data_IF_451192033309
#
_entry.id   IF_451192033309
#
_cell.length_a   1.000
_cell.length_b   1.000
_cell.length_c   1.000
_cell.angle_alpha   90.00
_cell.angle_beta   90.00
_cell.angle_gamma   90.00
#
_symmetry.space_group_name_H-M   'P 1'
#
loop_
_entity.id
_entity.type
_entity.pdbx_description
1 polymer ?
#
# COMPACT_ATOMS: atom_id res chain seq x y z
N UNK A 1 9.31 -0.87 16.17
CA UNK A 1 8.75 -0.09 14.93
C UNK A 1 7.55 0.78 15.55
N UNK A 2 7.45 2.42 15.33
CA UNK A 2 6.23 3.05 15.60
C UNK A 2 5.00 3.06 15.24
N UNK A 3 4.28 3.37 15.72
CA UNK A 3 2.77 2.53 15.75
C UNK A 3 2.21 2.85 14.21
N UNK A 4 2.31 4.27 13.94
CA UNK A 4 1.94 5.33 13.00
C UNK A 4 2.41 4.34 11.75
N UNK A 5 4.10 4.67 11.61
CA UNK A 5 4.30 3.44 10.72
C UNK A 5 4.19 2.50 10.01
N UNK A 6 3.72 1.79 11.08
CA UNK A 6 3.17 -0.07 11.14
C UNK A 6 1.58 0.21 10.50
N UNK A 7 0.75 1.11 10.63
CA UNK A 7 -0.40 1.17 9.87
C UNK A 7 0.09 1.70 8.26
N UNK A 8 0.92 2.52 7.94
CA UNK A 8 1.40 3.36 6.96
C UNK A 8 1.55 1.97 5.96
N UNK A 9 2.70 1.47 6.41
CA UNK A 9 3.25 0.31 5.30
C UNK A 9 2.07 -0.88 5.47
N UNK A 10 1.31 -0.92 6.58
CA UNK A 10 0.50 -2.17 6.23
C UNK A 10 -0.43 -1.73 5.55
N UNK A 11 -1.10 -0.22 4.87
CA UNK A 11 -1.79 0.04 4.00
C UNK A 11 -1.12 -0.12 2.85
N UNK A 12 0.07 0.41 2.77
CA UNK A 12 0.95 -0.02 1.50
C UNK A 12 1.15 -1.43 0.86
N UNK A 13 1.15 -2.29 1.89
CA UNK A 13 1.61 -3.40 1.39
C UNK A 13 0.15 -4.34 1.17
N UNK A 14 -0.77 -3.78 1.71
CA UNK A 14 -2.59 -4.23 1.38
C UNK A 14 -2.65 -3.75 -0.17
N UNK A 15 -2.43 -2.42 -0.21
CA UNK A 15 -2.45 -2.02 -1.59
C UNK A 15 -1.81 -2.58 -2.95
N UNK A 16 -0.19 -3.25 -2.48
CA UNK A 16 0.53 -3.49 -3.57
C UNK A 16 0.02 -5.19 -3.57
N UNK A 17 -0.22 -5.63 -2.71
CA UNK A 17 -1.08 -7.28 -2.36
C UNK A 17 -2.42 -7.27 -3.23
N UNK A 18 -3.07 -6.14 -3.36
CA UNK A 18 -4.16 -6.00 -4.57
C UNK A 18 -3.83 -5.91 -5.94
N UNK A 19 -3.17 -5.17 -6.61
CA UNK A 19 -2.49 -4.11 -7.49
C UNK A 19 -1.43 -4.86 -8.41
N UNK A 20 -0.27 -5.16 -7.79
CA UNK A 20 0.95 -5.64 -7.65
C UNK A 20 1.54 -6.53 -7.01
N UNK A 21 1.38 -7.59 -7.11
CA UNK A 21 1.62 -8.72 -5.90
C UNK A 21 3.15 -9.13 -6.41
N UNK A 22 3.38 -8.58 -7.63
CA UNK A 22 4.49 -9.43 -7.63
C UNK A 22 5.61 -8.14 -7.31
N UNK A 23 5.84 -7.09 -7.65
CA UNK A 23 6.26 -5.73 -6.66
C UNK A 23 6.17 -6.08 -4.74
N UNK A 24 4.93 -6.44 -4.38
CA UNK A 24 5.04 -6.72 -2.86
C UNK A 24 5.96 -8.18 -2.88
N UNK A 25 6.13 -9.04 -3.35
CA UNK A 25 6.91 -9.99 -3.08
C UNK A 25 8.42 -9.62 -3.28
N UNK A 26 8.46 -9.23 -4.17
CA UNK A 26 10.07 -7.95 -4.64
C UNK A 26 10.87 -7.49 -2.94
N UNK A 27 9.24 -6.45 -3.32
CA UNK A 27 9.93 -5.51 -2.03
C UNK A 27 9.94 -6.01 -0.39
N UNK A 28 8.89 -7.56 -0.22
CA UNK A 28 9.42 -8.22 0.77
C UNK A 28 10.21 -9.19 1.35
N UNK A 29 10.70 -9.42 0.09
CA UNK A 29 12.21 -10.10 -0.15
C UNK A 29 13.42 -8.91 0.11
N UNK A 30 13.79 -8.30 0.11
CA UNK A 30 14.18 -7.03 -0.16
C UNK A 30 14.46 -6.47 1.40
N UNK A 31 13.35 -6.46 2.08
CA UNK A 31 12.82 -6.15 3.47
C UNK A 31 13.64 -7.31 4.28
N UNK A 32 13.50 -8.68 4.12
CA UNK A 32 13.96 -9.87 4.68
C UNK A 32 15.38 -9.80 4.73
N UNK A 33 16.06 -9.43 3.90
CA UNK A 33 17.64 -9.46 3.97
C UNK A 33 18.20 -7.65 4.90
N UNK A 34 17.74 -7.23 4.09
CA UNK A 34 18.36 -5.22 4.73
C UNK A 34 17.45 -5.15 6.11
N UNK A 35 16.22 -5.51 6.04
CA UNK A 35 15.35 -5.26 7.40
C UNK A 35 15.06 -5.99 8.11
N UNK A 36 15.76 -7.40 8.23
CA UNK A 36 14.77 -7.96 8.81
C UNK A 36 14.23 -8.38 10.63
N UNK A 37 14.35 -6.97 11.10
CA UNK A 37 13.44 -6.59 12.30
C UNK A 37 12.20 -6.36 11.99
N UNK A 38 12.28 -5.77 11.20
CA UNK A 38 10.64 -5.01 10.28
C UNK A 38 9.98 -6.02 9.58
N UNK A 39 10.53 -7.40 9.03
CA UNK A 39 10.02 -8.09 7.90
C UNK A 39 9.25 -8.87 9.27
N UNK A 40 9.23 -9.38 10.10
CA UNK A 40 8.59 -9.72 11.05
C UNK A 40 7.35 -9.51 11.18
N UNK A 41 6.83 -8.19 10.87
CA UNK A 41 5.69 -7.67 11.15
C UNK A 41 5.06 -7.83 9.66
N UNK A 42 5.48 -8.15 8.55
CA UNK A 42 5.10 -8.39 7.40
C UNK A 42 4.91 -9.39 6.63
N UNK A 43 5.35 -10.87 7.23
CA UNK A 43 5.93 -11.88 6.88
C UNK A 43 4.31 -12.36 6.45
N UNK A 44 3.52 -11.77 7.05
CA UNK A 44 1.98 -12.64 6.92
C UNK A 44 1.27 -12.00 5.44
N UNK A 45 2.44 -11.33 4.86
CA UNK A 45 1.96 -10.86 3.44
C UNK A 45 2.09 -11.27 2.19
N UNK A 46 3.00 -12.17 2.85
CA UNK A 46 3.64 -13.80 1.57
C UNK A 46 2.95 -14.42 1.17
N UNK A 47 2.12 -14.54 2.29
CA UNK A 47 0.43 -15.83 1.71
C UNK A 47 -0.82 -14.93 1.11
N UNK A 48 -0.36 -15.81 -0.42
CA UNK A 48 -1.28 -15.02 -1.25
C UNK A 48 -2.83 -15.64 -0.81
N UNK A 49 -2.89 -16.48 -0.25
CA UNK A 49 -4.57 -16.95 -0.16
C UNK A 49 -5.67 -15.80 1.35
N UNK A 50 -4.64 -14.47 1.14
CA UNK A 50 -5.35 -14.15 2.28
C UNK A 50 -5.85 -13.18 1.45
N UNK A 51 -5.18 -12.46 -0.03
CA UNK A 51 -6.31 -12.07 -0.90
C UNK A 51 -7.77 -12.41 -0.70
N UNK A 52 -8.42 -13.30 -0.59
CA UNK A 52 -9.59 -13.63 -1.04
C UNK A 52 -10.25 -12.63 0.34
N UNK A 53 -10.12 -12.80 1.56
CA UNK A 53 -10.20 -11.83 2.61
C UNK A 53 -10.06 -10.36 2.76
N UNK A 54 -9.15 -9.98 2.61
CA UNK A 54 -8.45 -8.55 2.08
C UNK A 54 -9.22 -8.15 1.12
N UNK A 55 -9.98 -8.59 -0.35
CA UNK A 55 -10.76 -8.00 -1.22
C UNK A 55 -11.87 -7.97 -0.65
N UNK A 56 -12.36 -8.92 0.33
CA UNK A 56 -13.75 -8.03 1.22
C UNK A 56 -13.57 -7.13 1.89
N UNK A 57 -12.63 -7.02 2.64
CA UNK A 57 -11.76 -5.53 3.72
C UNK A 57 -12.75 -4.38 2.48
N UNK A 58 -11.20 -4.73 1.33
CA UNK A 58 -10.92 -3.46 0.48
C UNK A 58 -12.50 -3.41 -0.67
N UNK A 59 -12.98 -4.08 -0.63
CA UNK A 59 -14.78 -3.74 -0.95
C UNK A 59 -15.35 -3.43 -0.56
N UNK A 60 -15.27 -3.14 1.04
CA UNK A 60 -15.48 -2.24 1.73
C UNK A 60 -14.84 -0.79 1.64
N UNK A 61 -13.67 -0.73 1.94
CA UNK A 61 -12.99 0.19 1.52
C UNK A 61 -13.07 0.81 -0.28
N UNK A 62 -13.08 0.12 -0.93
CA UNK A 62 -13.34 1.12 -2.68
C UNK A 62 -15.25 1.23 -2.28
N UNK A 63 -15.95 0.66 -1.88
CA UNK A 63 -17.57 0.79 -2.02
C UNK A 63 -17.65 2.19 -1.09
N UNK A 64 -16.83 2.42 0.39
CA UNK A 64 -17.17 3.66 0.68
C UNK A 64 -15.86 4.81 0.11
N UNK A 65 -15.55 4.64 -1.00
CA UNK A 65 -14.45 5.69 -1.58
C UNK A 65 -15.63 5.98 -2.96
N UNK A 66 -16.57 5.22 -3.24
CA UNK A 66 -18.06 5.50 -4.43
C UNK A 66 -19.02 6.20 -3.05
N UNK A 67 -18.73 6.38 -2.00
CA UNK A 67 -19.92 7.28 -1.39
C UNK A 67 -19.98 8.62 -1.84
N UNK A 68 -20.31 8.63 -2.91
CA UNK A 68 -21.04 9.96 -3.71
C UNK A 68 -21.56 9.66 -4.77
N UNK A 69 -22.31 8.76 -5.29
CA UNK A 69 -23.46 8.71 -5.82
C UNK A 69 -23.18 8.83 -7.97
N UNK A 70 -23.18 8.07 -8.43
CA UNK A 70 -23.51 7.37 -9.32
C UNK A 70 -22.74 5.92 -9.87
N UNK A 71 -23.42 4.98 -10.68
CA UNK A 71 -23.51 3.88 -10.52
C UNK A 71 -22.37 4.01 -11.77
N UNK A 72 -20.95 2.99 -11.59
CA UNK A 72 -20.10 2.68 -12.49
C UNK A 72 -20.75 1.86 -13.62
N UNK A 73 -21.74 1.50 -13.15
CA UNK A 73 -22.96 0.47 -14.25
C UNK A 73 -23.11 1.46 -15.67
N UNK A 74 -22.79 2.96 -15.38
CA UNK A 74 -23.77 3.71 -16.52
C UNK A 74 -22.32 4.34 -17.52
N UNK A 75 -21.24 3.95 -17.28
CA UNK A 75 -20.33 4.72 -18.23
C UNK A 75 -19.93 3.04 -18.62
N UNK A 76 -19.36 3.33 -20.55
CA UNK A 76 -18.99 2.18 -21.17
C UNK A 76 -17.55 1.74 -20.46
N UNK A 77 -17.28 0.36 -20.90
CA UNK A 77 -16.10 -0.66 -20.38
C UNK A 77 -14.75 0.66 -20.46
N UNK A 78 -14.44 1.52 -21.19
CA UNK A 78 -13.33 2.22 -21.79
C UNK A 78 -13.90 3.23 -20.56
N UNK A 79 -14.07 4.21 -19.91
CA UNK A 79 -14.29 5.12 -18.70
C UNK A 79 -14.35 4.36 -17.83
N UNK A 80 -15.00 3.27 -17.42
CA UNK A 80 -14.63 2.42 -16.30
C UNK A 80 -13.16 2.24 -16.03
N UNK A 81 -12.61 1.74 -17.22
CA UNK A 81 -11.22 1.58 -17.02
C UNK A 81 -10.25 2.41 -16.71
N UNK A 82 -10.55 3.85 -17.57
CA UNK A 82 -9.85 4.97 -17.01
C UNK A 82 -9.71 5.71 -15.62
N UNK A 83 -11.48 5.49 -15.31
CA UNK A 83 -11.21 5.87 -13.77
C UNK A 83 -10.47 5.41 -12.95
N UNK A 84 -10.57 4.02 -12.95
CA UNK A 84 -10.03 2.90 -11.64
C UNK A 84 -7.99 2.95 -12.17
N UNK A 85 -8.23 3.29 -13.26
CA UNK A 85 -6.80 4.00 -13.22
C UNK A 85 -6.22 5.17 -12.53
N UNK A 86 -7.16 5.94 -12.49
CA UNK A 86 -6.64 7.52 -11.76
C UNK A 86 -6.87 7.25 -10.30
N UNK A 87 -7.88 6.57 -9.84
CA UNK A 87 -7.82 5.96 -8.55
C UNK A 87 -6.97 5.18 -7.69
N UNK A 88 -6.28 4.29 -8.49
CA UNK A 88 -4.70 3.47 -8.23
C UNK A 88 -4.14 4.93 -8.10
N UNK A 89 -3.70 5.63 -9.19
CA UNK A 89 -2.64 6.96 -9.17
C UNK A 89 -2.85 7.32 -7.82
N UNK A 90 -3.93 8.21 -7.91
CA UNK A 90 -4.30 8.97 -6.56
C UNK A 90 -4.04 8.19 -5.14
N UNK A 91 -4.74 6.91 -5.45
CA UNK A 91 -4.40 6.32 -3.64
C UNK A 91 -2.33 6.04 -3.78
N UNK A 92 -2.16 5.52 -4.88
CA UNK A 92 -0.67 5.38 -4.79
C UNK A 92 0.58 6.50 -4.33
N UNK A 93 0.02 7.84 -5.06
CA UNK A 93 0.71 9.23 -4.39
C UNK A 93 0.28 9.46 -3.22
N UNK A 94 -0.81 9.01 -2.88
CA UNK A 94 -1.44 9.49 -1.40
C UNK A 94 -0.59 8.42 -0.52
N UNK A 95 -0.16 7.33 -0.45
CA UNK A 95 0.61 6.22 0.57
C UNK A 95 2.06 6.37 0.25
N UNK A 96 2.35 7.63 -1.09
CA UNK A 96 3.89 7.87 -0.85
C UNK A 96 4.02 9.21 -0.19
N UNK A 97 2.81 10.42 -0.29
CA UNK A 97 2.99 11.23 0.29
C UNK A 97 3.06 11.43 2.13
N UNK A 98 2.16 10.06 2.33
CA UNK A 98 2.47 9.57 3.74
C UNK A 98 3.55 9.13 3.87
N UNK A 99 4.44 8.61 3.47
CA UNK A 99 5.60 8.15 3.54
C UNK A 99 7.05 9.31 3.93
N UNK A 100 6.91 10.53 2.77
CA UNK A 100 7.88 11.93 3.08
C UNK A 100 7.09 12.60 4.18
N UNK A 101 5.53 12.68 4.71
CA UNK A 101 5.26 13.39 5.47
C UNK A 101 6.05 13.24 6.84
N UNK A 102 6.03 11.50 7.40
CA UNK A 102 6.53 11.45 8.16
C UNK A 102 8.13 11.44 8.70
N UNK A 103 8.86 10.86 7.32
CA UNK A 103 10.00 11.54 7.48
C UNK A 103 10.66 12.75 7.26
N UNK A 104 9.92 13.75 7.37
CA UNK A 104 10.10 14.99 7.51
C UNK A 104 10.33 15.23 9.12
N UNK A 105 9.51 14.49 10.02
CA UNK A 105 9.83 14.14 11.19
C UNK A 105 11.28 13.53 11.64
N UNK A 106 11.70 12.76 10.77
CA UNK A 106 13.13 12.39 11.31
C UNK A 106 14.15 12.79 11.45
N UNK A 107 14.91 13.78 12.27
CA UNK A 107 15.95 14.14 12.18
C UNK A 107 17.39 13.43 12.46
N UNK A 108 17.01 11.82 12.49
CA UNK A 108 18.06 11.12 12.96
C UNK A 108 18.21 9.88 11.99
N UNK A 109 19.32 9.24 11.49
CA UNK A 109 19.59 8.46 10.92
C UNK A 109 19.28 6.61 11.35
N UNK A 110 18.07 6.89 11.70
CA UNK A 110 17.47 5.51 12.37
C UNK A 110 17.17 4.55 11.63
N UNK A 111 17.20 3.30 11.97
CA UNK A 111 16.81 2.24 11.12
C UNK A 111 15.33 2.25 10.34
N UNK A 112 15.15 3.14 11.01
CA UNK A 112 13.56 2.95 10.95
C UNK A 112 13.18 4.42 9.45
N UNK A 113 14.13 5.14 9.85
CA UNK A 113 14.08 6.05 8.58
C UNK A 113 14.70 5.62 7.33
N UNK A 114 15.69 4.77 7.27
CA UNK A 114 16.46 4.16 6.37
C UNK A 114 15.16 3.10 5.56
N UNK A 115 14.19 2.53 6.34
CA UNK A 115 13.43 1.73 5.87
C UNK A 115 12.64 2.08 5.09
N UNK A 116 12.06 3.56 5.92
CA UNK A 116 11.40 4.38 4.85
C UNK A 116 11.45 5.01 3.57
N UNK A 117 12.92 5.96 4.16
CA UNK A 117 13.64 5.77 2.68
C UNK A 117 13.50 4.65 1.51
N UNK A 118 14.16 3.64 2.01
CA UNK A 118 13.91 2.41 1.20
C UNK A 118 12.43 2.33 0.57
N UNK A 119 11.71 2.11 1.34
CA UNK A 119 10.08 1.61 0.88
C UNK A 119 9.91 3.28 -0.18
N UNK A 120 10.24 4.34 0.03
CA UNK A 120 9.64 5.42 -0.40
C UNK A 120 10.11 5.01 -2.04
N UNK A 121 11.57 4.62 -2.29
CA UNK A 121 12.07 4.48 -3.24
C UNK A 121 11.34 3.23 -4.09
N UNK A 122 11.01 2.04 -3.75
CA UNK A 122 10.63 1.04 -4.15
C UNK A 122 9.43 1.12 -4.41
N UNK A 123 8.09 2.09 -4.39
CA UNK A 123 6.64 2.38 -4.07
C UNK A 123 7.12 3.32 -5.59
#
# INVERSE_FOLDING_TARGET
MNKEILELVTKIFTFLKLEDYTKLTNILSMIEKEFPNYYKFFEKFKDKSMGEKASNVLSNIFETLTLGGTPLALLGKKAEKEEKEREIISEKNSLKNGIKEILKNYSDSSEEKRFLEFLSEKL
#
